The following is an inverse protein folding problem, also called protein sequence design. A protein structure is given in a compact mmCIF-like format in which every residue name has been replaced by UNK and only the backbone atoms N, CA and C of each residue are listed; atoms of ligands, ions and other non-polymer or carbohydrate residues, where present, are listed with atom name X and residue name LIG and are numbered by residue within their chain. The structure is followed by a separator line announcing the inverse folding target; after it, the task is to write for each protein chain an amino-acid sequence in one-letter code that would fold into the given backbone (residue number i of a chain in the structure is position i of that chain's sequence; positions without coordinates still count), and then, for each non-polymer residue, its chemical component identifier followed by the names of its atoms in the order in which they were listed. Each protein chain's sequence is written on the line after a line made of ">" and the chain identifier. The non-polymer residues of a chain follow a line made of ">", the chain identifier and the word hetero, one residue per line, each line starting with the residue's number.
data_IF_228521824997
#
_entry.id   IF_228521824997
#
_cell.length_a   1.000
_cell.length_b   1.000
_cell.length_c   1.000
_cell.angle_alpha   90.00
_cell.angle_beta   90.00
_cell.angle_gamma   90.00
#
_symmetry.space_group_name_H-M   'P 1'
#
loop_
_entity.id
_entity.type
_entity.pdbx_description
1 polymer ?
#
# COMPACT_ATOMS: atom_id res chain seq x y z
N UNK A 1 -78.93 -0.22 -13.18
CA UNK A 1 -78.34 0.33 -11.68
C UNK A 1 -76.66 0.50 -11.89
N UNK A 2 -75.96 1.15 -11.56
CA UNK A 2 -75.94 1.79 -10.43
C UNK A 2 -76.07 1.63 -9.16
N UNK A 3 -74.91 1.73 -8.47
CA UNK A 3 -73.86 2.09 -7.94
C UNK A 3 -72.95 1.37 -6.88
N UNK A 4 -71.68 1.47 -6.29
CA UNK A 4 -70.94 2.89 -6.75
C UNK A 4 -69.21 2.30 -6.20
N UNK A 5 -68.21 2.94 -6.62
CA UNK A 5 -67.06 2.88 -5.52
C UNK A 5 -67.04 3.94 -4.34
N UNK A 6 -66.30 4.04 -3.10
CA UNK A 6 -64.98 5.10 -3.06
C UNK A 6 -63.68 4.57 -2.31
N UNK A 7 -62.97 5.06 -2.36
CA UNK A 7 -61.54 4.96 -1.88
C UNK A 7 -61.77 3.83 -0.75
N UNK A 8 -59.90 3.59 -0.22
CA UNK A 8 -59.00 4.14 0.50
C UNK A 8 -58.89 4.68 2.11
N UNK A 9 -57.79 4.20 3.08
CA UNK A 9 -57.98 4.65 4.30
C UNK A 9 -56.37 4.41 4.60
N UNK A 10 -55.56 5.43 4.99
CA UNK A 10 -54.55 5.00 5.79
C UNK A 10 -54.07 5.21 7.30
N UNK A 11 -52.57 5.02 7.59
CA UNK A 11 -52.28 5.13 8.76
C UNK A 11 -52.99 4.78 10.37
N UNK A 12 -52.74 3.75 10.58
CA UNK A 12 -53.20 3.01 12.40
C UNK A 12 -52.42 1.64 12.74
N UNK A 13 -51.50 1.93 13.12
CA UNK A 13 -51.44 2.95 14.64
C UNK A 13 -49.78 2.53 15.13
N UNK A 14 -49.35 3.88 15.39
CA UNK A 14 -47.89 3.84 16.01
C UNK A 14 -48.41 4.22 17.83
N UNK A 15 -47.59 3.59 18.63
CA UNK A 15 -47.23 4.03 19.94
C UNK A 15 -46.71 2.61 20.69
N UNK A 16 -45.73 2.95 21.35
CA UNK A 16 -44.96 2.26 22.64
C UNK A 16 -42.94 2.34 22.36
N UNK A 17 -42.50 2.91 22.63
CA UNK A 17 -42.38 4.18 23.73
C UNK A 17 -41.26 5.10 23.74
N UNK A 18 -41.58 6.62 24.24
CA UNK A 18 -40.51 7.48 24.12
C UNK A 18 -40.30 8.63 24.87
N UNK A 19 -40.16 8.62 25.82
CA UNK A 19 -40.15 9.53 27.03
C UNK A 19 -39.48 9.33 28.00
N UNK A 20 -38.05 9.64 28.89
CA UNK A 20 -38.59 11.01 29.40
C UNK A 20 -36.86 11.99 28.82
N UNK A 21 -37.23 12.70 28.99
CA UNK A 21 -36.08 13.94 28.89
C UNK A 21 -35.69 14.76 29.96
N UNK A 22 -34.61 15.60 30.03
CA UNK A 22 -34.51 17.00 30.53
C UNK A 22 -34.52 17.28 31.96
N UNK A 23 -32.96 17.40 32.39
CA UNK A 23 -33.02 18.56 32.92
C UNK A 23 -33.73 18.78 34.50
N UNK A 24 -32.29 19.15 35.61
CA UNK A 24 -32.43 19.64 36.37
C UNK A 24 -31.33 19.97 36.85
N UNK A 25 -30.95 21.73 37.66
CA UNK A 25 -29.00 21.67 37.91
C UNK A 25 -29.28 22.40 39.28
N UNK A 26 -28.41 21.86 40.40
CA UNK A 26 -27.64 22.60 41.35
C UNK A 26 -26.58 21.52 42.37
N UNK A 27 -26.33 22.33 43.21
CA UNK A 27 -25.20 21.83 43.98
C UNK A 27 -25.24 21.09 45.17
N UNK A 28 -24.64 20.92 46.04
CA UNK A 28 -23.09 21.21 46.08
C UNK A 28 -21.96 20.26 46.30
N UNK A 29 -21.13 20.38 46.99
CA UNK A 29 -19.61 19.45 47.23
C UNK A 29 -19.70 19.03 48.76
N UNK A 30 -18.58 18.30 48.87
CA UNK A 30 -18.37 17.81 50.50
C UNK A 30 -19.05 16.43 51.01
N UNK A 31 -18.25 15.35 51.64
CA UNK A 31 -17.45 15.04 52.19
C UNK A 31 -16.36 14.56 51.93
N UNK A 32 -15.28 13.78 52.85
CA UNK A 32 -14.23 13.17 53.03
C UNK A 32 -14.70 11.36 53.64
N UNK A 33 -13.60 10.69 52.94
CA UNK A 33 -13.40 9.66 54.19
C UNK A 33 -12.58 8.78 53.80
N UNK A 34 -11.84 7.65 54.95
CA UNK A 34 -10.64 6.72 54.42
C UNK A 34 -10.91 5.73 54.37
N UNK A 35 -9.42 5.26 53.89
CA UNK A 35 -9.70 3.63 53.63
C UNK A 35 -8.87 3.30 54.64
N UNK A 36 -8.08 1.78 55.54
CA UNK A 36 -6.87 1.45 56.56
C UNK A 36 -6.40 0.55 55.68
N UNK A 37 -5.21 0.58 56.11
CA UNK A 37 -4.07 -0.49 56.02
C UNK A 37 -4.27 -1.29 56.74
N UNK A 38 -5.24 -3.18 56.54
CA UNK A 38 -4.55 -3.99 57.47
C UNK A 38 -3.93 -5.35 56.85
N UNK A 39 -2.49 -5.03 57.71
CA UNK A 39 -1.52 -6.15 57.05
C UNK A 39 -2.00 -7.58 57.69
N UNK A 40 -1.99 -8.85 56.90
CA UNK A 40 -1.80 -9.93 57.59
C UNK A 40 -0.79 -10.74 56.39
N UNK A 41 -0.41 -11.80 57.08
CA UNK A 41 0.73 -12.27 55.94
C UNK A 41 0.89 -14.08 56.92
N UNK A 42 1.46 -14.61 56.20
CA UNK A 42 1.84 -16.06 56.87
C UNK A 42 2.69 -16.79 55.53
N UNK A 43 3.85 -17.67 56.22
CA UNK A 43 4.90 -18.39 54.47
C UNK A 43 4.25 -19.51 54.32
N UNK A 44 4.54 -20.08 53.29
CA UNK A 44 5.39 -21.34 52.54
C UNK A 44 5.87 -21.35 51.15
N UNK A 45 7.20 -21.50 50.67
CA UNK A 45 7.60 -22.59 50.02
C UNK A 45 7.37 -22.24 48.92
N UNK A 46 8.04 -23.12 47.67
CA UNK A 46 9.45 -23.58 47.71
C UNK A 46 10.14 -23.74 45.87
N UNK A 47 11.00 -23.14 46.36
CA UNK A 47 12.78 -23.52 44.81
C UNK A 47 12.07 -23.32 43.61
N UNK A 48 13.25 -22.36 42.61
CA UNK A 48 13.66 -22.40 41.67
C UNK A 48 15.15 -21.90 41.95
N UNK A 49 15.58 -22.73 41.31
CA UNK A 49 17.45 -22.48 41.33
C UNK A 49 17.81 -21.53 40.80
N UNK A 50 19.19 -20.70 41.24
CA UNK A 50 20.22 -19.93 40.51
C UNK A 50 21.49 -20.82 40.56
N UNK A 51 21.95 -20.35 39.13
CA UNK A 51 23.01 -21.14 38.75
C UNK A 51 24.44 -19.70 38.86
N UNK A 52 25.44 -19.82 39.48
CA UNK A 52 26.99 -18.84 39.44
C UNK A 52 27.67 -18.97 38.37
N UNK A 53 28.17 -18.25 38.02
CA UNK A 53 29.62 -18.46 37.54
C UNK A 53 30.73 -17.26 38.31
N UNK A 54 31.97 -17.75 38.22
CA UNK A 54 32.96 -17.32 39.11
C UNK A 54 34.21 -16.53 38.83
N UNK A 55 34.47 -15.10 39.43
CA UNK A 55 35.74 -14.72 38.58
C UNK A 55 36.66 -15.91 39.40
N UNK A 56 37.75 -14.96 38.01
CA UNK A 56 39.13 -15.64 37.66
C UNK A 56 40.05 -14.57 37.66
N UNK A 57 40.68 -13.83 38.35
CA UNK A 57 41.74 -12.58 37.81
C UNK A 57 42.87 -13.33 37.55
N UNK A 58 43.98 -12.69 36.32
CA UNK A 58 45.41 -13.07 36.05
C UNK A 58 45.89 -11.92 36.11
N UNK A 59 47.26 -11.76 37.18
CA UNK A 59 48.01 -10.40 36.92
C UNK A 59 49.44 -10.62 36.34
N UNK A 60 49.82 -9.47 35.52
CA UNK A 60 51.29 -9.37 35.58
C UNK A 60 51.73 -8.22 34.71
N UNK A 61 52.72 -7.00 35.73
CA UNK A 61 53.61 -6.02 35.34
C UNK A 61 53.39 -4.82 34.17
N UNK A 62 54.60 -4.36 34.17
CA UNK A 62 54.74 -3.10 33.96
C UNK A 62 55.95 -2.80 33.30
N UNK A 63 56.94 -1.89 32.65
CA UNK A 63 56.21 0.07 33.00
C UNK A 63 56.57 1.07 32.19
N UNK A 64 56.23 1.99 32.13
CA UNK A 64 56.76 2.95 31.31
C UNK A 64 56.08 3.66 29.83
N UNK A 65 55.98 4.95 29.28
CA UNK A 65 56.33 6.22 29.80
C UNK A 65 55.52 7.12 28.73
N UNK A 66 54.98 8.28 29.79
CA UNK A 66 54.95 10.01 30.11
C UNK A 66 54.83 10.23 28.05
N UNK A 67 53.42 11.19 28.14
CA UNK A 67 53.33 12.72 28.05
C UNK A 67 51.50 12.87 27.43
N UNK A 68 51.33 14.13 27.59
CA UNK A 68 50.09 14.85 26.91
C UNK A 68 49.16 15.62 27.84
N UNK A 69 48.91 16.13 28.62
CA UNK A 69 47.87 16.73 29.36
C UNK A 69 47.22 17.48 27.90
N UNK A 70 45.32 17.08 27.61
CA UNK A 70 44.43 18.15 28.37
C UNK A 70 43.44 17.87 29.30
N UNK A 71 43.21 18.51 30.29
CA UNK A 71 41.61 18.34 30.68
C UNK A 71 40.73 19.33 30.41
N UNK A 72 39.27 18.71 30.32
CA UNK A 72 38.28 19.49 29.79
C UNK A 72 37.54 18.77 30.89
N UNK A 73 36.99 19.56 31.78
CA UNK A 73 36.27 18.88 32.61
C UNK A 73 34.80 19.55 32.46
N UNK A 74 33.74 18.77 32.33
CA UNK A 74 32.11 18.57 32.36
C UNK A 74 31.63 18.23 33.10
N UNK A 75 31.21 18.50 34.34
CA UNK A 75 30.75 18.06 35.66
C UNK A 75 29.15 18.43 34.88
N UNK A 76 28.38 17.95 35.60
CA UNK A 76 26.82 17.64 35.64
C UNK A 76 26.42 17.34 36.87
N UNK A 77 25.32 18.14 37.75
CA UNK A 77 24.64 18.35 38.54
C UNK A 77 23.36 18.96 38.50
N UNK A 78 21.98 18.27 38.80
CA UNK A 78 20.60 18.89 38.45
C UNK A 78 20.39 19.60 39.33
N UNK A 79 19.52 20.40 39.31
CA UNK A 79 17.81 20.38 39.84
C UNK A 79 16.71 21.22 39.21
N UNK A 80 15.36 20.34 39.10
CA UNK A 80 13.64 20.85 39.08
C UNK A 80 13.69 22.53 38.36
N UNK A 81 12.94 22.24 38.07
CA UNK A 81 11.39 22.62 37.30
C UNK A 81 10.71 23.81 38.50
N UNK A 82 10.43 25.02 37.90
CA UNK A 82 9.54 25.41 38.24
C UNK A 82 8.58 25.73 37.12
N UNK A 83 7.07 25.78 37.15
CA UNK A 83 6.40 26.72 36.18
C UNK A 83 5.75 27.68 36.16
N UNK A 84 5.47 28.23 35.14
CA UNK A 84 4.47 29.74 34.73
C UNK A 84 3.63 29.52 33.43
N UNK A 85 2.67 29.90 33.13
CA UNK A 85 1.84 29.82 31.67
C UNK A 85 1.64 30.86 30.86
N UNK A 86 1.37 30.54 30.13
CA UNK A 86 1.97 31.58 28.80
C UNK A 86 1.22 31.43 27.64
N UNK A 87 0.01 32.01 26.60
CA UNK A 87 -0.86 32.00 25.60
C UNK A 87 0.08 32.35 24.28
N UNK A 88 0.34 32.06 23.39
CA UNK A 88 0.92 32.82 21.96
C UNK A 88 -0.15 33.26 21.61
N UNK A 89 0.47 34.79 21.13
CA UNK A 89 -0.42 35.97 19.95
C UNK A 89 -0.76 35.23 18.62
N UNK A 90 -2.15 35.31 18.32
CA UNK A 90 -2.51 35.36 16.65
C UNK A 90 -2.01 36.41 16.10
N UNK A 91 -0.97 36.33 14.61
CA UNK A 91 -0.62 37.15 13.77
C UNK A 91 -1.77 37.43 12.77
N UNK A 92 -2.78 38.47 12.94
CA UNK A 92 -3.53 38.35 11.47
C UNK A 92 -2.56 39.04 10.59
N UNK A 93 -2.72 39.01 9.18
CA UNK A 93 -2.15 39.69 8.40
C UNK A 93 -3.38 39.68 7.20
N UNK A 94 -4.11 40.71 6.83
CA UNK A 94 -4.73 41.07 6.12
C UNK A 94 -4.28 42.08 4.74
N UNK A 95 -4.21 42.26 3.43
CA UNK A 95 -3.61 42.74 2.81
C UNK A 95 -4.58 42.45 1.29
N UNK A 96 -5.24 43.70 0.60
CA UNK A 96 -6.33 43.85 -0.11
C UNK A 96 -6.11 43.94 -1.55
N UNK A 97 -7.06 43.43 -2.05
CA UNK A 97 -6.93 43.56 -3.75
C UNK A 97 -6.45 44.49 -4.74
N UNK A 98 -5.78 44.62 -5.84
CA UNK A 98 -5.92 45.70 -6.45
C UNK A 98 -6.60 45.19 -8.28
N UNK A 99 -7.68 46.00 -8.93
CA UNK A 99 -8.11 45.82 -10.00
C UNK A 99 -7.51 46.43 -11.04
N UNK A 100 -8.33 46.36 -12.10
CA UNK A 100 -8.33 46.78 -13.35
C UNK A 100 -7.13 46.37 -14.47
N UNK A 101 -7.12 46.14 -15.54
CA UNK A 101 -7.98 46.00 -16.75
C UNK A 101 -9.01 45.42 -17.52
N UNK A 102 -9.57 44.95 -18.08
CA UNK A 102 -10.38 43.97 -19.13
C UNK A 102 -9.94 44.08 -20.61
N UNK A 103 -9.99 42.71 -20.58
CA UNK A 103 -9.27 42.28 -22.23
C UNK A 103 -10.59 41.35 -22.52
N UNK A 104 -11.06 41.54 -23.85
CA UNK A 104 -12.53 40.76 -24.56
C UNK A 104 -11.86 38.76 -24.45
N UNK A 105 -12.73 38.26 -24.19
CA UNK A 105 -12.78 36.33 -24.64
C UNK A 105 -14.21 36.14 -24.83
N UNK A 106 -14.36 35.23 -25.59
CA UNK A 106 -15.76 35.13 -25.75
C UNK A 106 -16.41 33.74 -24.96
N UNK A 107 -17.79 33.77 -24.58
CA UNK A 107 -17.94 33.17 -23.78
C UNK A 107 -18.43 31.69 -24.25
N UNK A 108 -18.23 31.16 -25.51
CA UNK A 108 -18.31 29.48 -25.83
C UNK A 108 -16.76 28.92 -25.73
N UNK A 109 -15.88 29.86 -25.34
CA UNK A 109 -14.33 28.82 -25.20
C UNK A 109 -14.37 28.53 -23.82
N UNK A 110 -14.87 28.93 -22.50
CA UNK A 110 -15.37 28.13 -21.72
C UNK A 110 -16.00 26.83 -20.97
N UNK A 111 -16.61 25.98 -22.49
CA UNK A 111 -17.52 25.38 -22.35
C UNK A 111 -16.39 24.24 -22.87
N UNK A 112 -15.29 24.16 -23.45
CA UNK A 112 -14.63 22.72 -24.21
C UNK A 112 -13.74 22.57 -22.97
N UNK A 113 -13.31 22.95 -21.83
CA UNK A 113 -12.12 23.00 -20.99
C UNK A 113 -12.94 22.14 -19.65
N UNK A 114 -14.10 21.48 -19.69
CA UNK A 114 -14.89 20.69 -18.75
C UNK A 114 -14.89 19.33 -19.24
N UNK A 115 -15.14 18.99 -21.04
CA UNK A 115 -15.87 18.00 -21.05
C UNK A 115 -14.73 16.74 -21.69
N UNK A 116 -13.05 17.20 -21.38
CA UNK A 116 -12.41 16.38 -22.02
C UNK A 116 -12.01 15.39 -20.58
N UNK A 117 -12.73 15.30 -19.26
CA UNK A 117 -11.79 14.43 -18.55
C UNK A 117 -13.14 13.30 -18.32
N UNK A 118 -13.91 13.27 -19.18
CA UNK A 118 -15.25 12.08 -18.71
C UNK A 118 -15.22 11.56 -19.95
N UNK A 119 -14.27 10.49 -20.39
CA UNK A 119 -13.98 9.66 -21.03
C UNK A 119 -14.77 7.94 -20.78
N UNK A 120 -15.95 7.90 -21.13
CA UNK A 120 -16.62 6.28 -20.37
C UNK A 120 -15.93 4.98 -20.61
N UNK A 121 -15.08 5.12 -19.66
CA UNK A 121 -14.47 3.94 -19.89
C UNK A 121 -15.71 3.05 -18.77
N UNK A 122 -16.48 2.49 -19.74
CA UNK A 122 -17.46 1.57 -19.63
C UNK A 122 -16.73 0.22 -21.10
N UNK A 123 -15.74 0.12 -20.50
CA UNK A 123 -15.30 -1.15 -21.46
C UNK A 123 -15.37 -2.41 -20.54
N UNK A 124 -16.59 -3.01 -21.05
CA UNK A 124 -16.21 -4.73 -20.32
C UNK A 124 -14.99 -5.33 -20.86
N UNK A 125 -13.77 -4.79 -20.10
CA UNK A 125 -12.35 -5.73 -20.10
C UNK A 125 -13.42 -5.84 -18.18
N UNK A 126 -12.96 -7.10 -18.22
CA UNK A 126 -11.91 -7.87 -16.82
C UNK A 126 -10.94 -7.94 -17.34
N UNK A 127 -10.12 -7.61 -16.26
CA UNK A 127 -8.74 -7.72 -16.28
C UNK A 127 -8.24 -9.12 -16.66
N UNK A 128 -8.33 -9.76 -17.83
CA UNK A 128 -7.28 -10.96 -18.55
C UNK A 128 -6.32 -10.29 -18.03
N UNK A 129 -5.28 -11.18 -17.71
CA UNK A 129 -3.65 -11.55 -17.57
C UNK A 129 -3.73 -11.36 -19.20
N UNK A 130 -2.90 -10.82 -20.06
CA UNK A 130 -2.51 -11.32 -20.98
C UNK A 130 -1.78 -12.53 -21.29
N UNK A 131 -2.43 -13.32 -21.90
CA UNK A 131 -1.97 -15.10 -22.08
C UNK A 131 -0.66 -14.44 -23.22
N UNK A 132 -0.78 -14.00 -23.88
CA UNK A 132 0.27 -13.74 -24.97
C UNK A 132 1.56 -12.51 -24.43
N UNK A 133 1.61 -12.25 -23.70
CA UNK A 133 2.94 -11.31 -22.77
C UNK A 133 3.23 -11.72 -21.85
N UNK A 134 2.99 -12.71 -21.23
CA UNK A 134 3.59 -13.73 -20.16
C UNK A 134 4.43 -14.53 -20.91
N UNK A 135 5.77 -14.45 -21.01
CA UNK A 135 6.58 -15.77 -21.27
C UNK A 135 6.52 -16.33 -20.01
N UNK A 136 6.18 -18.00 -20.29
CA UNK A 136 5.99 -18.90 -19.36
C UNK A 136 7.10 -19.37 -18.97
N UNK A 137 5.96 -18.76 -17.31
CA UNK A 137 7.63 -18.98 -15.88
C UNK A 137 8.10 -20.64 -16.51
N UNK A 138 9.11 -20.40 -15.73
CA UNK A 138 10.11 -21.72 -15.80
C UNK A 138 9.26 -22.74 -15.09
N UNK A 139 8.64 -22.52 -14.18
CA UNK A 139 7.71 -23.73 -12.98
C UNK A 139 6.26 -24.02 -13.84
N UNK A 140 5.76 -23.35 -14.64
CA UNK A 140 4.87 -23.74 -16.05
C UNK A 140 3.77 -23.87 -15.48
N UNK A 141 3.07 -22.66 -14.25
CA UNK A 141 1.96 -22.30 -14.41
C UNK A 141 1.62 -20.75 -14.37
N UNK A 142 0.39 -20.51 -14.86
CA UNK A 142 -0.39 -19.15 -14.66
C UNK A 142 -0.72 -18.62 -13.60
N UNK A 143 -0.30 -17.28 -13.53
CA UNK A 143 -0.75 -16.70 -12.02
C UNK A 143 -2.56 -16.84 -12.17
N UNK A 144 -3.35 -16.78 -13.13
CA UNK A 144 -4.80 -16.87 -13.09
C UNK A 144 -4.91 -18.40 -12.42
N UNK A 145 -4.23 -19.45 -12.86
CA UNK A 145 -4.64 -20.80 -11.99
C UNK A 145 -4.47 -20.88 -10.56
N UNK A 146 -3.51 -19.77 -10.40
CA UNK A 146 -3.23 -20.12 -8.66
C UNK A 146 -3.71 -19.11 -8.31
N UNK A 147 -3.95 -17.55 -8.39
CA UNK A 147 -5.61 -17.39 -8.16
C UNK A 147 -6.79 -17.47 -7.71
N UNK A 148 -6.78 -17.98 -8.77
CA UNK A 148 -8.28 -19.06 -9.17
C UNK A 148 -8.38 -20.13 -8.06
N UNK A 149 -7.25 -21.13 -7.99
CA UNK A 149 -6.99 -21.99 -6.80
C UNK A 149 -7.45 -21.05 -5.37
N UNK A 150 -7.14 -19.87 -4.87
CA UNK A 150 -6.62 -19.32 -4.08
C UNK A 150 -8.29 -18.68 -3.35
N UNK A 151 -8.86 -18.32 -4.20
CA UNK A 151 -10.07 -17.62 -4.82
C UNK A 151 -11.43 -18.64 -4.41
N UNK A 152 -11.30 -20.05 -4.29
CA UNK A 152 -12.02 -20.87 -3.74
C UNK A 152 -12.14 -21.28 -1.81
N UNK A 153 -11.35 -20.11 -1.62
CA UNK A 153 -11.16 -19.91 0.33
C UNK A 153 -12.49 -18.35 0.49
N UNK A 154 -13.21 -17.84 -0.81
CA UNK A 154 -13.99 -17.12 -0.74
C UNK A 154 -15.55 -18.11 -0.92
N UNK A 155 -16.24 -17.28 0.33
CA UNK A 155 -17.51 -18.09 0.63
C UNK A 155 -17.94 -17.14 -0.27
N UNK A 156 -19.25 -17.30 -1.25
CA UNK A 156 -20.21 -16.42 -1.85
C UNK A 156 -21.72 -15.82 -1.21
N UNK A 157 -22.02 -17.07 -0.13
CA UNK A 157 -23.28 -16.68 0.74
C UNK A 157 -22.61 -15.64 2.04
N UNK A 158 -21.43 -15.20 2.20
CA UNK A 158 -21.18 -14.52 3.18
C UNK A 158 -20.84 -13.23 2.81
N UNK A 159 -21.20 -11.91 3.14
CA UNK A 159 -20.61 -10.40 2.48
C UNK A 159 -20.15 -9.95 3.74
N UNK A 160 -18.92 -8.87 3.30
CA UNK A 160 -18.03 -8.09 3.70
C UNK A 160 -18.68 -6.78 3.30
N UNK A 161 -19.20 -6.23 3.89
CA UNK A 161 -19.84 -4.84 3.30
C UNK A 161 -18.84 -3.92 3.23
N UNK A 162 -18.22 -3.39 2.28
CA UNK A 162 -17.05 -1.69 3.20
C UNK A 162 -18.09 -0.59 2.04
N UNK A 163 -18.61 0.49 3.18
CA UNK A 163 -18.66 1.57 2.90
C UNK A 163 -17.50 2.52 2.80
N UNK A 164 -17.62 3.46 1.12
CA UNK A 164 -16.14 3.74 0.93
C UNK A 164 -16.82 5.11 0.20
N UNK A 165 -15.34 6.44 0.81
CA UNK A 165 -16.30 7.17 -0.11
C UNK A 165 -14.68 7.66 -1.05
N UNK A 166 -14.98 8.05 -2.30
CA UNK A 166 -13.69 8.55 -3.38
C UNK A 166 -12.83 9.43 -2.79
N UNK A 167 -13.04 10.45 -1.74
CA UNK A 167 -12.22 11.17 -1.16
C UNK A 167 -11.03 10.61 0.16
N UNK A 168 -11.54 9.45 0.46
CA UNK A 168 -11.30 9.11 1.69
C UNK A 168 -10.93 7.18 1.84
N UNK A 169 -10.56 6.61 0.12
CA UNK A 169 -10.72 5.40 0.24
C UNK A 169 -9.85 4.43 0.97
N UNK A 170 -8.55 5.18 1.55
CA UNK A 170 -7.93 4.12 2.50
C UNK A 170 -8.54 4.23 3.91
N UNK A 171 -9.07 5.10 4.40
CA UNK A 171 -9.57 5.37 5.69
C UNK A 171 -11.02 4.83 5.63
N UNK A 172 -11.68 4.64 4.40
CA UNK A 172 -12.89 3.67 4.23
C UNK A 172 -12.23 1.89 4.27
N UNK A 173 -11.18 1.87 3.72
CA UNK A 173 -10.75 0.42 3.49
C UNK A 173 -10.26 0.05 5.19
N UNK A 174 -9.31 1.05 5.75
CA UNK A 174 -9.17 0.89 7.12
C UNK A 174 -10.52 0.53 8.23
N UNK A 175 -11.60 1.03 8.16
CA UNK A 175 -12.59 1.13 8.68
C UNK A 175 -13.66 -0.08 8.29
N UNK A 176 -13.01 -0.61 6.93
CA UNK A 176 -13.87 -2.44 6.51
C UNK A 176 -12.43 -3.49 7.47
N UNK A 177 -11.18 -3.25 7.27
CA UNK A 177 -10.41 -4.23 7.55
C UNK A 177 -10.07 -4.57 8.45
N UNK A 178 -10.00 -3.92 9.60
CA UNK A 178 -10.48 -3.59 11.20
C UNK A 178 -11.62 -3.76 12.05
N UNK A 179 -12.56 -4.24 11.46
CA UNK A 179 -13.75 -5.01 12.05
C UNK A 179 -13.85 -5.84 12.86
N UNK A 180 -14.21 -6.21 13.84
CA UNK A 180 -13.99 -7.92 14.24
C UNK A 180 -14.97 -8.61 13.37
N UNK A 181 -15.69 -8.16 12.96
CA UNK A 181 -16.50 -8.75 11.70
C UNK A 181 -15.88 -9.33 10.85
N UNK A 182 -15.20 -8.74 9.97
CA UNK A 182 -13.80 -8.73 8.77
C UNK A 182 -13.64 -10.44 8.86
N UNK A 183 -14.17 -10.85 7.51
CA UNK A 183 -13.14 -11.98 7.56
C UNK A 183 -12.90 -11.87 5.76
N UNK A 184 -11.39 -12.05 5.43
CA UNK A 184 -11.15 -11.90 4.15
C UNK A 184 -11.33 -13.09 3.10
N UNK A 185 -12.27 -14.15 3.64
CA UNK A 185 -12.93 -15.10 2.94
C UNK A 185 -14.63 -15.18 2.73
N UNK A 186 -15.27 -13.92 3.73
CA UNK A 186 -16.25 -13.40 2.77
C UNK A 186 -16.24 -12.40 1.13
N UNK A 187 -17.22 -12.28 0.89
CA UNK A 187 -17.00 -11.65 -1.00
C UNK A 187 -17.21 -10.29 -0.41
N UNK A 188 -16.78 -9.64 -1.00
CA UNK A 188 -16.77 -8.26 -0.44
C UNK A 188 -17.62 -7.17 -1.30
N UNK A 189 -18.66 -6.82 -0.50
CA UNK A 189 -19.45 -5.88 -1.32
C UNK A 189 -19.07 -4.15 -1.03
N UNK A 190 -19.59 -3.55 -2.33
CA UNK A 190 -19.09 -2.00 -2.42
C UNK A 190 -20.16 -1.33 -1.71
N UNK A 191 -20.41 -0.40 -1.16
CA UNK A 191 -21.40 1.11 -1.27
C UNK A 191 -20.55 2.11 -1.12
N UNK A 192 -20.32 2.68 -2.31
CA UNK A 192 -19.86 4.17 -2.42
C UNK A 192 -21.07 5.25 -1.70
N UNK A 193 -19.97 5.87 -0.87
CA UNK A 193 -21.06 6.73 -0.28
C UNK A 193 -20.50 8.52 -0.58
N UNK A 194 -21.22 9.47 -0.53
CA UNK A 194 -21.11 10.82 -0.51
C UNK A 194 -20.08 11.27 0.43
N UNK A 195 -19.54 12.50 0.61
CA UNK A 195 -18.82 13.67 2.18
C UNK A 195 -20.04 13.51 2.97
N UNK A 196 -21.32 13.51 2.53
CA UNK A 196 -22.78 13.63 3.54
C UNK A 196 -22.91 12.34 4.45
N UNK A 197 -22.54 11.04 4.09
CA UNK A 197 -22.83 9.74 3.65
C UNK A 197 -24.30 8.89 3.21
N UNK A 198 -24.35 9.95 1.79
CA UNK A 198 -25.58 9.24 1.24
C UNK A 198 -25.18 8.06 0.37
N UNK A 199 -25.88 7.46 0.17
CA UNK A 199 -25.25 6.13 -1.41
C UNK A 199 -25.34 6.18 -2.56
N UNK A 200 -24.48 6.56 -3.11
CA UNK A 200 -24.33 6.36 -4.69
C UNK A 200 -25.62 5.43 -6.17
N UNK A 201 -26.66 4.70 -4.56
CA UNK A 201 -27.09 4.27 -5.84
C UNK A 201 -27.22 2.90 -6.31
N UNK A 202 -25.82 2.50 -6.64
CA UNK A 202 -24.87 1.24 -7.31
C UNK A 202 -25.48 0.53 -6.32
N UNK A 203 -26.09 -1.03 -6.58
CA UNK A 203 -25.85 -2.48 -6.51
C UNK A 203 -24.71 -3.49 -6.87
N UNK A 204 -23.69 -3.92 -5.64
CA UNK A 204 -22.79 -3.93 -6.12
C UNK A 204 -22.92 -5.93 -6.84
N UNK A 205 -23.06 -5.61 -8.00
CA UNK A 205 -22.67 -6.78 -8.86
C UNK A 205 -21.54 -7.47 -8.96
N UNK A 206 -20.51 -6.77 -8.28
CA UNK A 206 -18.98 -6.77 -9.14
C UNK A 206 -18.33 -6.09 -9.33
N UNK A 207 -18.92 -4.37 -10.10
CA UNK A 207 -18.47 -3.43 -10.40
C UNK A 207 -17.80 -1.99 -9.54
N UNK A 208 -18.81 -2.09 -8.56
CA UNK A 208 -18.00 -1.31 -7.06
C UNK A 208 -17.20 -2.02 -6.45
N UNK A 209 -17.00 -2.74 -6.67
CA UNK A 209 -16.16 -3.99 -5.76
C UNK A 209 -14.97 -3.85 -6.54
N UNK A 210 -14.56 -3.88 -8.50
CA UNK A 210 -13.04 -3.78 -8.79
C UNK A 210 -12.78 -2.41 -8.95
N UNK A 211 -13.35 -1.11 -9.12
CA UNK A 211 -13.39 0.51 -8.45
C UNK A 211 -13.09 0.14 -7.29
N UNK A 212 -13.56 -0.04 -5.96
CA UNK A 212 -12.83 -0.04 -4.63
C UNK A 212 -11.38 -0.37 -5.34
N UNK A 213 -11.03 -1.66 -5.50
CA UNK A 213 -10.01 -2.35 -5.05
C UNK A 213 -8.94 -2.11 -6.47
N UNK A 214 -9.35 -1.12 -7.73
CA UNK A 214 -8.58 -0.18 -8.11
C UNK A 214 -7.94 1.15 -7.80
N UNK A 215 -8.59 1.63 -6.96
CA UNK A 215 -8.74 3.30 -6.13
C UNK A 215 -7.74 2.79 -4.98
N UNK A 216 -7.97 1.13 -4.15
CA UNK A 216 -7.30 0.82 -3.23
C UNK A 216 -5.58 0.91 -3.48
N UNK A 217 -5.30 0.30 -4.59
CA UNK A 217 -4.28 0.27 -5.42
C UNK A 217 -3.28 1.11 -5.52
N UNK A 218 -4.01 2.72 -6.43
CA UNK A 218 -3.85 3.22 -6.92
C UNK A 218 -3.26 4.57 -5.27
N UNK A 219 -4.05 4.18 -4.79
CA UNK A 219 -3.46 4.87 -2.94
C UNK A 219 -2.17 4.33 -2.30
N UNK A 220 -2.05 3.18 -2.33
CA UNK A 220 -1.21 2.41 -1.99
C UNK A 220 0.48 3.21 -2.74
N UNK A 221 0.64 3.17 -3.92
CA UNK A 221 1.15 3.59 -4.51
C UNK A 221 1.73 4.64 -4.54
N UNK A 222 0.95 5.66 -3.96
CA UNK A 222 1.38 7.33 -3.46
C UNK A 222 1.22 7.58 -2.01
N UNK A 223 1.26 6.20 -1.08
CA UNK A 223 1.18 6.68 0.07
C UNK A 223 2.23 6.77 0.95
N UNK A 224 2.54 7.04 2.06
CA UNK A 224 3.04 7.26 3.14
C UNK A 224 3.95 6.29 3.18
N UNK A 225 3.57 4.80 3.26
CA UNK A 225 4.01 3.88 3.60
C UNK A 225 5.42 3.09 2.92
N UNK A 226 5.11 3.92 1.50
CA UNK A 226 6.61 3.11 0.45
C UNK A 226 7.04 4.74 0.30
N UNK A 227 8.33 4.46 -0.47
CA UNK A 227 9.32 5.51 -0.92
C UNK A 227 9.76 4.82 -1.62
N UNK A 228 10.69 5.87 -2.80
CA UNK A 228 11.13 5.35 -3.95
C UNK A 228 10.28 5.99 -5.29
N UNK A 229 10.90 5.88 -6.41
CA UNK A 229 10.64 5.84 -7.86
C UNK A 229 8.89 5.37 -7.85
N UNK A 230 7.68 6.31 -8.57
CA UNK A 230 6.99 6.16 -9.30
C UNK A 230 6.81 3.69 -9.21
N UNK A 231 7.37 3.17 -9.81
CA UNK A 231 7.55 2.14 -10.35
C UNK A 231 8.57 1.27 -9.58
N UNK A 232 9.29 1.50 -8.50
CA UNK A 232 10.22 1.08 -8.05
C UNK A 232 9.97 1.55 -6.59
N UNK A 233 9.44 1.10 -5.85
CA UNK A 233 8.89 1.31 -4.43
C UNK A 233 9.53 0.31 -2.94
N UNK A 234 10.36 1.05 -2.17
CA UNK A 234 10.70 -0.02 -0.78
C UNK A 234 9.68 0.37 0.09
N UNK A 235 8.95 -0.50 1.48
CA UNK A 235 8.55 0.60 2.49
C UNK A 235 9.50 1.46 3.03
N UNK A 236 8.97 2.51 3.29
CA UNK A 236 8.86 3.73 3.99
C UNK A 236 8.71 3.44 5.30
N UNK A 237 9.64 3.74 6.06
CA UNK A 237 9.96 3.53 7.55
C UNK A 237 8.81 5.46 8.24
N UNK A 238 7.72 4.82 8.89
CA UNK A 238 6.68 5.77 9.06
C UNK A 238 6.25 5.19 10.39
N UNK A 239 6.67 6.19 11.21
CA UNK A 239 6.70 5.51 13.30
C UNK A 239 4.76 5.80 13.43
N UNK A 240 4.24 6.72 12.39
CA UNK A 240 2.43 6.49 13.21
C UNK A 240 1.71 5.72 12.13
N UNK A 241 2.49 4.73 11.36
CA UNK A 241 2.01 4.08 10.49
C UNK A 241 2.26 2.30 11.22
N UNK A 242 3.30 2.50 11.35
CA UNK A 242 4.32 1.25 12.66
C UNK A 242 2.57 1.41 14.15
N UNK A 243 2.52 2.40 14.38
CA UNK A 243 1.84 2.05 15.41
C UNK A 243 -0.13 1.98 15.21
N UNK A 244 -0.21 2.74 14.24
CA UNK A 244 -1.83 2.13 13.39
C UNK A 244 -1.35 0.74 12.81
N UNK A 245 -0.68 0.18 12.77
CA UNK A 245 -0.17 -1.32 12.09
C UNK A 245 -0.87 -1.14 10.46
N UNK A 246 -1.05 -0.11 9.84
CA UNK A 246 -0.97 0.12 8.46
C UNK A 246 -0.15 -0.47 7.46
N UNK A 247 0.96 -1.20 7.91
CA UNK A 247 1.38 -2.00 6.90
C UNK A 247 0.97 -2.98 6.78
N UNK A 248 0.36 -3.71 7.90
CA UNK A 248 -0.52 -5.09 8.11
C UNK A 248 -1.93 -5.11 7.43
N UNK A 249 -2.17 -3.69 7.16
CA UNK A 249 -3.51 -3.21 6.60
C UNK A 249 -3.49 -3.43 5.04
N UNK A 250 -1.92 -2.99 4.52
CA UNK A 250 -1.27 -2.34 3.35
C UNK A 250 -1.14 -4.03 2.63
N UNK A 251 -0.58 -4.76 3.31
CA UNK A 251 -0.45 -6.27 2.90
C UNK A 251 -1.57 -7.05 2.90
N UNK A 252 -2.78 -7.10 3.68
CA UNK A 252 -3.82 -7.65 3.42
C UNK A 252 -4.70 -6.80 2.24
N UNK A 253 -4.52 -5.34 1.91
CA UNK A 253 -5.20 -5.33 1.32
C UNK A 253 -5.00 -5.73 -0.32
N UNK A 254 -3.63 -5.93 -0.51
CA UNK A 254 -3.11 -6.62 -1.73
C UNK A 254 -3.01 -7.60 -2.16
N UNK A 255 -3.39 -8.62 -1.09
CA UNK A 255 -3.58 -9.74 -1.25
C UNK A 255 -4.90 -10.28 -0.89
N UNK A 256 -6.29 -9.45 -0.84
CA UNK A 256 -7.39 -9.08 -0.64
C UNK A 256 -7.69 -8.85 -2.20
N UNK A 257 -6.60 -7.57 -2.84
CA UNK A 257 -6.88 -7.33 -4.04
C UNK A 257 -6.63 -8.47 -5.38
N UNK A 258 -5.84 -8.96 -4.78
CA UNK A 258 -5.17 -10.30 -6.04
C UNK A 258 -6.40 -11.40 -5.59
N UNK A 259 -6.75 -11.93 -4.61
CA UNK A 259 -8.16 -12.81 -4.91
C UNK A 259 -9.20 -12.27 -5.04
N UNK A 260 -9.65 -11.71 -4.60
CA UNK A 260 -11.03 -11.05 -5.19
C UNK A 260 -10.84 -10.63 -6.51
N UNK A 261 -10.14 -10.73 -7.45
CA UNK A 261 -10.28 -10.30 -8.80
C UNK A 261 -10.17 -9.12 -8.91
N UNK A 262 -9.74 -8.26 -8.00
CA UNK A 262 -8.83 -6.55 -8.31
C UNK A 262 -7.65 -6.87 -8.92
N UNK A 263 -6.89 -5.11 -9.09
CA UNK A 263 -5.64 -5.41 -9.99
C UNK A 263 -4.21 -5.41 -8.77
N UNK A 264 -3.17 -6.33 -9.63
CA UNK A 264 -2.31 -6.50 -8.79
C UNK A 264 -1.37 -5.16 -8.54
N UNK A 265 -0.21 -4.89 -7.72
CA UNK A 265 -0.04 -3.65 -7.01
C UNK A 265 0.65 -3.41 -8.53
N UNK A 266 1.86 -3.88 -9.21
CA UNK A 266 2.72 -3.38 -10.62
C UNK A 266 4.00 -1.83 -9.81
N UNK A 267 3.80 -2.14 -8.58
CA UNK A 267 5.00 -1.13 -8.54
C UNK A 267 5.83 -1.16 -7.32
N UNK A 268 6.42 -2.59 -6.82
CA UNK A 268 7.56 -2.50 -6.08
C UNK A 268 8.51 -2.91 -6.63
N UNK A 269 9.58 -2.33 -5.89
CA UNK A 269 10.98 -2.97 -6.19
C UNK A 269 11.34 -3.98 -6.12
N UNK A 270 12.28 -4.72 -7.09
CA UNK A 270 12.57 -6.20 -7.45
C UNK A 270 13.24 -6.71 -6.21
N UNK A 271 13.93 -5.90 -5.70
CA UNK A 271 14.58 -6.16 -4.22
C UNK A 271 13.86 -6.17 -2.80
N UNK A 272 12.78 -6.20 -3.23
CA UNK A 272 11.50 -5.88 -1.59
C UNK A 272 10.74 -7.11 -2.18
N UNK A 273 10.51 -7.49 -3.65
CA UNK A 273 9.77 -8.78 -4.23
C UNK A 273 10.70 -9.83 -3.46
N UNK A 274 11.87 -9.86 -3.77
CA UNK A 274 12.78 -11.24 -3.82
C UNK A 274 13.10 -11.58 -1.98
N UNK A 275 12.81 -9.89 -1.16
CA UNK A 275 12.92 -10.24 -0.10
C UNK A 275 11.39 -10.96 0.48
N UNK A 276 9.94 -10.77 -0.26
CA UNK A 276 9.20 -11.33 0.05
C UNK A 276 9.42 -12.91 0.36
N UNK A 277 10.25 -13.52 -0.66
CA UNK A 277 10.30 -14.86 -1.35
C UNK A 277 11.80 -15.41 -0.34
N UNK A 278 12.87 -14.87 -0.64
CA UNK A 278 13.74 -15.11 -0.16
C UNK A 278 14.59 -14.85 1.46
N UNK A 279 13.88 -13.76 1.95
CA UNK A 279 14.09 -13.26 3.10
C UNK A 279 14.78 -11.94 2.81
N UNK A 280 14.99 -10.14 3.08
CA UNK A 280 15.77 -9.67 2.97
C UNK A 280 17.45 -9.50 3.45
N UNK A 281 17.87 -10.93 4.38
CA UNK A 281 19.07 -11.17 4.46
C UNK A 281 19.84 -12.12 3.21
N UNK A 282 19.12 -11.89 2.14
CA UNK A 282 19.24 -12.65 1.13
C UNK A 282 19.14 -11.48 -0.49
N UNK A 283 18.90 -10.74 0.07
CA UNK A 283 18.82 -9.70 -0.81
C UNK A 283 19.91 -8.41 -0.92
N UNK A 284 20.23 -7.59 -1.80
CA UNK A 284 20.82 -6.61 -1.80
C UNK A 284 20.84 -5.55 -2.95
N UNK A 285 20.18 -4.23 -2.24
CA UNK A 285 20.02 -3.03 -2.87
C UNK A 285 21.95 -2.09 -3.15
N UNK A 286 21.28 -1.19 -4.28
CA UNK A 286 22.52 -0.29 -4.57
C UNK A 286 21.74 0.78 -4.06
N UNK A 287 23.37 1.62 -3.67
CA UNK A 287 22.63 2.65 -3.09
C UNK A 287 22.41 3.76 -3.58
N UNK A 288 22.77 3.60 -5.00
CA UNK A 288 22.49 5.03 -5.94
C UNK A 288 21.05 4.89 -5.68
N UNK A 289 20.09 3.76 -5.37
CA UNK A 289 18.71 4.33 -5.49
C UNK A 289 17.76 4.54 -4.48
N UNK A 290 18.84 5.12 -2.98
CA UNK A 290 18.65 5.72 -1.93
C UNK A 290 18.15 6.95 -2.26
N UNK A 291 16.56 7.39 -2.05
CA UNK A 291 15.86 8.59 -2.01
C UNK A 291 17.02 10.07 -0.88
N UNK A 292 17.16 9.73 -0.29
CA UNK A 292 18.15 10.72 0.98
C UNK A 292 19.44 10.85 0.56
N UNK A 293 19.68 11.82 -0.18
CA UNK A 293 20.76 12.45 -0.69
C UNK A 293 22.17 12.71 0.40
N UNK A 294 21.63 13.19 1.75
CA UNK A 294 23.03 12.88 2.67
C UNK A 294 23.53 11.75 2.80
N UNK A 295 22.50 11.02 3.04
CA UNK A 295 22.71 9.49 2.73
C UNK A 295 23.43 8.76 2.59
N UNK A 296 22.68 9.38 0.60
CA UNK A 296 23.59 8.46 -0.92
C UNK A 296 24.78 9.43 -0.56
N UNK A 297 24.69 10.57 -0.46
CA UNK A 297 26.06 10.81 -0.88
C UNK A 297 27.23 10.58 -0.03
N UNK A 298 26.93 10.34 1.51
CA UNK A 298 27.94 9.56 2.59
C UNK A 298 28.51 8.40 1.97
N UNK A 299 27.53 7.67 1.61
CA UNK A 299 27.94 5.99 1.11
C UNK A 299 28.64 6.25 -0.18
N UNK A 300 28.65 7.17 -0.90
CA UNK A 300 29.22 7.16 -2.47
C UNK A 300 30.51 8.09 -1.69
N UNK A 301 31.15 9.30 -0.93
CA UNK A 301 32.16 9.51 -0.57
C UNK A 301 32.95 7.93 0.27
N UNK A 302 31.99 7.08 0.47
CA UNK A 302 33.30 5.98 0.87
C UNK A 302 33.48 4.78 -0.14
N UNK A 303 32.14 5.01 -0.70
CA UNK A 303 32.93 3.97 -2.09
C UNK A 303 33.55 4.03 -3.28
N UNK A 304 33.55 5.63 -3.62
CA UNK A 304 34.97 5.98 -4.37
C UNK A 304 35.77 6.16 -4.13
N UNK A 305 36.15 6.11 -2.32
CA UNK A 305 37.72 6.49 -2.07
C UNK A 305 38.67 5.25 -2.77
N UNK A 306 39.39 6.00 -3.14
CA UNK A 306 40.47 5.23 -3.77
C UNK A 306 41.91 5.06 -2.76
N UNK A 307 42.03 5.50 -1.66
CA UNK A 307 42.84 5.41 -1.11
C UNK A 307 42.80 5.33 0.63
N UNK A 308 43.20 4.40 1.68
CA UNK A 308 43.16 3.95 2.61
C UNK A 308 42.47 5.42 3.70
N UNK A 309 43.69 6.02 3.75
CA UNK A 309 42.82 8.11 4.29
C UNK A 309 41.49 8.62 3.80
N UNK A 310 41.21 8.48 2.67
CA UNK A 310 40.70 8.28 2.43
C UNK A 310 39.15 7.81 2.58
N UNK A 311 39.33 6.81 2.87
CA UNK A 311 38.10 5.65 2.92
C UNK A 311 38.16 5.81 4.65
N UNK A 312 39.08 5.64 5.61
CA UNK A 312 38.32 6.51 7.42
C UNK A 312 38.45 7.67 7.29
N UNK A 313 38.87 8.98 6.53
CA UNK A 313 37.87 10.07 6.36
C UNK A 313 36.66 10.16 5.85
N UNK A 314 36.05 9.20 5.12
CA UNK A 314 34.85 9.30 4.32
C UNK A 314 34.15 8.59 5.76
N UNK A 315 34.14 7.78 6.01
CA UNK A 315 33.69 6.97 7.41
C UNK A 315 33.49 8.27 8.38
N UNK A 316 34.81 8.91 8.84
CA UNK A 316 34.21 9.74 9.85
C UNK A 316 33.30 10.44 9.74
N UNK A 317 33.45 11.36 8.57
CA UNK A 317 32.27 11.92 7.45
C UNK A 317 31.40 11.64 7.86
N UNK A 318 30.54 9.98 7.92
CA UNK A 318 29.31 9.22 7.78
C UNK A 318 29.13 9.21 9.25
N UNK A 319 30.19 9.37 9.95
CA UNK A 319 30.02 8.28 11.83
C UNK A 319 28.40 8.87 12.40
N UNK A 320 27.47 9.46 12.12
CA UNK A 320 26.52 10.02 12.31
C UNK A 320 25.23 8.62 11.93
N UNK A 321 25.11 8.67 10.47
CA UNK A 321 24.38 7.96 10.11
C UNK A 321 25.12 6.36 10.33
N UNK A 322 26.49 6.12 9.93
CA UNK A 322 26.98 4.66 10.48
C UNK A 322 26.93 4.07 11.44
N UNK A 323 26.82 4.97 12.69
CA UNK A 323 26.38 4.61 14.16
C UNK A 323 25.04 4.14 13.95
N UNK A 324 24.00 4.85 13.87
CA UNK A 324 22.94 4.34 14.03
C UNK A 324 22.32 3.53 13.39
N UNK A 325 22.91 3.06 11.86
CA UNK A 325 22.70 1.94 11.14
C UNK A 325 23.58 0.43 12.01
N UNK A 326 24.44 0.70 12.62
CA UNK A 326 25.53 -0.32 13.55
C UNK A 326 26.08 -1.13 12.63
N UNK A 327 26.69 0.07 11.66
CA UNK A 327 27.59 0.11 10.65
C UNK A 327 28.96 0.44 11.10
N UNK A 328 29.18 1.27 11.74
CA UNK A 328 30.62 1.91 11.80
C UNK A 328 31.68 0.99 12.42
N UNK A 329 32.74 0.91 11.28
CA UNK A 329 34.00 0.37 11.96
C UNK A 329 35.15 0.81 11.27
N UNK A 330 36.12 0.56 12.01
CA UNK A 330 37.76 0.56 11.28
C UNK A 330 38.14 0.31 10.00
N UNK A 331 37.81 0.61 8.90
CA UNK A 331 38.59 0.77 7.89
C UNK A 331 39.75 0.00 7.81
N UNK A 332 40.30 -1.07 7.30
CA UNK A 332 41.64 -1.92 8.04
C UNK A 332 42.35 -2.19 5.92
N UNK A 333 41.18 -1.62 4.99
CA UNK A 333 41.59 -2.43 3.97
C UNK A 333 40.73 -1.83 2.31
N UNK A 334 41.23 -1.59 1.68
CA UNK A 334 39.92 -0.65 0.59
C UNK A 334 39.07 -1.90 0.33
N UNK A 335 39.29 -2.83 0.54
CA UNK A 335 37.96 -3.82 -0.03
C UNK A 335 36.93 -3.47 1.29
N UNK A 336 37.52 -3.45 2.56
CA UNK A 336 36.15 -3.27 3.27
C UNK A 336 35.38 -2.36 3.22
N UNK A 337 35.71 -1.15 2.65
CA UNK A 337 34.65 -0.49 2.81
C UNK A 337 33.60 -0.48 1.16
N UNK A 338 33.60 -1.45 0.85
CA UNK A 338 32.63 -2.00 -0.72
C UNK A 338 31.24 -2.94 0.77
N UNK A 339 31.89 -3.60 1.52
CA UNK A 339 31.22 -4.25 2.23
C UNK A 339 30.45 -3.10 3.42
N UNK A 340 31.23 -2.42 3.88
CA UNK A 340 30.77 -1.31 4.51
C UNK A 340 29.30 -0.83 4.26
N UNK A 341 29.50 -0.42 2.81
CA UNK A 341 28.25 0.37 1.86
C UNK A 341 27.32 -0.41 1.77
N UNK A 342 27.58 -1.57 1.25
CA UNK A 342 26.75 -2.88 1.30
C UNK A 342 25.80 -2.94 2.69
N UNK A 343 26.38 -2.80 3.82
CA UNK A 343 26.05 -2.94 4.84
C UNK A 343 25.31 -2.41 5.37
N UNK A 344 25.26 -0.94 5.18
CA UNK A 344 24.89 0.33 5.53
C UNK A 344 23.47 0.43 4.53
N UNK A 345 23.75 -0.24 3.50
CA UNK A 345 22.46 0.32 2.29
C UNK A 345 21.16 -0.55 2.81
N UNK A 346 21.94 -1.92 3.00
CA UNK A 346 20.93 -3.16 3.09
C UNK A 346 20.19 -3.01 4.65
N UNK A 347 20.85 -2.01 5.62
CA UNK A 347 20.17 -1.41 6.72
C UNK A 347 19.30 -0.49 6.48
N UNK A 348 19.45 0.33 5.11
CA UNK A 348 18.70 1.61 4.98
C UNK A 348 17.22 0.93 4.40
N UNK A 349 17.65 0.33 3.33
CA UNK A 349 16.15 -0.54 2.67
C UNK A 349 15.58 -1.73 3.42
N UNK A 350 16.37 -2.62 4.54
CA UNK A 350 15.15 -3.62 5.59
C UNK A 350 15.83 -3.43 6.96
N UNK A 351 16.82 -3.05 7.00
CA UNK A 351 17.31 -3.55 8.80
C UNK A 351 16.27 -2.42 9.41
N UNK A 352 16.52 -0.79 9.13
CA UNK A 352 15.52 0.26 9.87
C UNK A 352 14.07 -0.04 9.15
N UNK A 353 13.71 -0.64 8.50
CA UNK A 353 12.12 -1.20 8.10
C UNK A 353 12.22 -2.30 8.20
N UNK A 354 12.59 -3.23 8.96
CA UNK A 354 11.94 -5.00 9.97
C UNK A 354 10.97 -4.72 10.21
N UNK A 355 10.45 -4.31 11.20
CA UNK A 355 9.22 -3.79 11.77
C UNK A 355 7.93 -3.83 10.83
N UNK A 356 8.60 -2.71 10.09
CA UNK A 356 7.20 -2.85 9.16
C UNK A 356 7.22 -3.67 8.27
N UNK A 357 8.47 -4.41 7.45
CA UNK A 357 8.40 -5.24 6.84
C UNK A 357 7.50 -6.82 7.04
N UNK A 358 7.78 -6.88 8.63
CA UNK A 358 7.38 -8.19 9.34
C UNK A 358 5.96 -7.82 9.29
N UNK A 359 5.26 -6.84 9.93
CA UNK A 359 4.31 -6.43 9.35
C UNK A 359 3.33 -6.47 8.14
N UNK A 360 4.06 -5.82 7.23
CA UNK A 360 3.83 -6.04 5.96
C UNK A 360 3.74 -7.27 5.19
N UNK A 361 4.57 -8.56 5.39
CA UNK A 361 4.53 -9.77 5.20
C UNK A 361 3.05 -10.98 5.76
N UNK A 362 2.72 -10.64 7.04
CA UNK A 362 1.99 -10.79 7.95
C UNK A 362 0.45 -10.36 7.25
N UNK A 363 0.26 -8.93 6.36
CA UNK A 363 -0.82 -9.12 6.28
C UNK A 363 -1.17 -9.30 4.58
N UNK A 364 0.20 -9.51 3.88
CA UNK A 364 0.09 -11.00 2.55
C UNK A 364 0.20 -12.27 2.81
N UNK A 365 0.16 -12.59 4.16
CA UNK A 365 -0.49 -13.76 4.53
C UNK A 365 -2.13 -13.93 4.37
N UNK A 366 -2.59 -12.78 4.13
CA UNK A 366 -3.90 -13.09 3.91
C UNK A 366 -4.32 -14.31 3.01
N UNK A 367 -5.29 -14.81 2.90
CA UNK A 367 -5.35 -15.72 1.86
C UNK A 367 -4.45 -16.91 1.35
N UNK A 368 -3.24 -16.83 2.23
CA UNK A 368 -2.71 -17.63 1.89
C UNK A 368 -1.42 -16.71 0.53
N UNK A 369 -1.53 -16.19 0.09
CA UNK A 369 -0.86 -15.21 -0.83
C UNK A 369 0.56 -14.80 -0.60
N UNK A 370 0.98 -15.16 0.26
CA UNK A 370 2.41 -14.87 0.64
C UNK A 370 3.10 -16.16 0.19
N UNK A 371 2.44 -17.39 0.84
CA UNK A 371 3.06 -18.97 0.56
C UNK A 371 2.89 -19.02 -0.74
N UNK A 372 1.81 -18.73 -1.61
CA UNK A 372 1.73 -18.90 -3.17
C UNK A 372 2.79 -17.95 -4.04
N UNK A 373 3.63 -16.64 -3.20
CA UNK A 373 4.41 -15.84 -3.91
C UNK A 373 5.65 -16.59 -3.66
N UNK A 374 5.82 -17.85 -2.28
CA UNK A 374 6.91 -18.08 -2.15
C UNK A 374 7.00 -19.47 -3.17
N UNK A 375 6.00 -19.99 -3.20
CA UNK A 375 5.81 -21.51 -4.30
C UNK A 375 5.96 -21.05 -5.74
N UNK A 376 5.46 -19.76 -6.67
CA UNK A 376 5.62 -19.89 -7.43
C UNK A 376 5.83 -18.19 -7.78
N UNK A 377 6.99 -18.09 -7.07
CA UNK A 377 8.05 -16.41 -7.38
C UNK A 377 8.19 -16.05 -8.79
N UNK A 378 7.91 -16.29 -10.12
CA UNK A 378 8.24 -16.10 -11.33
C UNK A 378 7.10 -16.14 -11.69
N UNK A 379 6.02 -16.48 -11.19
CA UNK A 379 4.38 -16.31 -12.23
C UNK A 379 4.08 -14.78 -11.14
N UNK A 380 4.48 -14.91 -9.83
CA UNK A 380 3.82 -13.63 -9.54
C UNK A 380 5.10 -11.91 -9.49
N UNK A 381 5.79 -12.34 -9.86
CA UNK A 381 6.52 -11.17 -9.88
C UNK A 381 6.21 -10.07 -10.81
N UNK A 382 5.66 -10.08 -12.06
CA UNK A 382 5.41 -9.24 -13.09
C UNK A 382 3.44 -8.48 -12.61
N UNK A 383 3.03 -9.68 -11.65
CA UNK A 383 1.96 -8.49 -10.90
C UNK A 383 2.74 -7.38 -9.56
N UNK A 384 3.74 -8.04 -8.86
CA UNK A 384 4.08 -7.01 -7.92
C UNK A 384 5.03 -5.75 -8.30
N UNK A 385 6.12 -6.34 -9.15
CA UNK A 385 6.55 -5.24 -9.40
C UNK A 385 6.50 -5.00 -10.90
N UNK A 386 6.97 -3.44 -11.04
CA UNK A 386 6.44 -2.36 -12.20
C UNK A 386 7.16 -3.53 -13.79
N UNK A 387 6.74 -3.85 -14.67
CA UNK A 387 7.50 -4.58 -16.27
C UNK A 387 7.20 -3.58 -17.10
N UNK A 388 7.87 -2.96 -17.85
CA UNK A 388 7.97 -2.30 -19.16
C UNK A 388 7.31 -2.54 -20.42
N UNK A 389 5.66 -2.69 -20.69
CA UNK A 389 4.71 -3.48 -21.21
C UNK A 389 4.78 -2.47 -22.43
N UNK A 390 5.40 -2.30 -23.63
CA UNK A 390 4.91 -1.22 -24.32
C UNK A 390 3.92 -1.19 -25.16
N UNK A 391 2.98 -0.66 -25.16
CA UNK A 391 1.71 -1.72 -25.79
C UNK A 391 1.89 -0.85 -27.06
N UNK A 392 2.16 -2.16 -28.35
CA UNK A 392 2.37 -1.91 -29.43
C UNK A 392 0.88 -1.72 -30.35
N UNK A 393 1.04 -1.33 -31.25
CA UNK A 393 -0.51 -1.45 -32.22
C UNK A 393 -0.91 -2.47 -32.94
N UNK A 394 0.28 -3.39 -32.73
CA UNK A 394 -0.08 -4.53 -32.75
C UNK A 394 -0.91 -5.33 -31.85
N UNK A 395 -0.88 -5.08 -30.49
CA UNK A 395 -1.60 -5.49 -29.56
C UNK A 395 -2.97 -5.05 -29.48
N UNK A 396 -3.01 -3.81 -29.87
CA UNK A 396 -4.42 -3.09 -30.18
C UNK A 396 -4.94 -3.82 -31.22
N UNK A 397 -4.55 -4.02 -32.00
CA UNK A 397 -4.86 -4.54 -33.98
C UNK A 397 -5.70 -5.94 -33.32
N UNK A 398 -4.94 -6.19 -32.22
CA UNK A 398 -5.57 -8.24 -31.54
C UNK A 398 -6.33 -7.75 -30.32
N UNK A 399 -6.63 -6.86 -29.82
CA UNK A 399 -8.15 -6.60 -29.08
C UNK A 399 -9.47 -6.95 -29.97
N UNK A 400 -9.49 -6.24 -31.05
CA UNK A 400 -10.56 -6.05 -32.08
C UNK A 400 -10.77 -7.07 -33.01
N UNK A 401 -11.79 -7.35 -32.70
CA UNK A 401 -12.27 -8.90 -33.83
C UNK A 401 -13.32 -8.14 -34.60
N UNK A 402 -13.21 -7.80 -35.88
CA UNK A 402 -14.04 -7.26 -36.85
C UNK A 402 -14.84 -8.65 -37.64
N UNK A 403 -16.48 -8.45 -36.56
CA UNK A 403 -17.13 -9.39 -37.22
C UNK A 403 -18.28 -8.52 -38.66
N UNK A 404 -17.60 -8.73 -39.65
CA UNK A 404 -18.48 -8.69 -41.05
C UNK A 404 -19.32 -9.26 -41.10
N UNK A 405 -20.69 -9.48 -40.64
CA UNK A 405 -22.00 -9.45 -41.17
C UNK A 405 -22.43 -9.69 -42.88
N UNK A 406 -22.26 -10.66 -43.48
CA UNK A 406 -22.68 -10.68 -44.84
C UNK A 406 -24.01 -10.57 -45.13
N UNK A 407 -24.57 -9.43 -44.98
CA UNK A 407 -26.00 -9.33 -45.41
C UNK A 407 -25.81 -8.83 -47.10
N UNK A 408 -26.39 -10.21 -47.21
CA UNK A 408 -26.64 -10.48 -48.76
C UNK A 408 -27.69 -9.40 -49.53
N UNK A 409 -27.60 -8.74 -49.96
CA UNK A 409 -28.37 -7.61 -50.46
C UNK A 409 -28.84 -8.21 -51.32
N UNK A 410 -29.78 -9.32 -51.97
CA UNK A 410 -30.66 -9.83 -53.03
C UNK A 410 -31.29 -8.71 -53.91
N UNK A 411 -30.04 -7.95 -54.56
CA UNK A 411 -30.74 -6.88 -55.44
C UNK A 411 -30.77 -7.90 -57.23
N UNK A 412 -32.03 -8.37 -57.46
CA UNK A 412 -32.11 -8.67 -58.77
C UNK A 412 -31.69 -8.07 -59.90
N UNK A 413 -30.42 -8.65 -60.35
CA UNK A 413 -29.51 -8.29 -61.71
C UNK A 413 -29.64 -8.69 -63.10
N UNK A 414 -31.52 -8.84 -62.87
CA UNK A 414 -32.25 -8.97 -64.73
C UNK A 414 -31.74 -8.41 -65.44
N UNK A 415 -30.36 -9.17 -65.75
CA UNK A 415 -29.98 -8.92 -67.13
C UNK A 415 -29.84 -10.16 -68.51
N UNK A 416 -30.36 -10.11 -70.01
CA UNK A 416 -29.93 -10.28 -70.87
C UNK A 416 -30.45 -12.01 -70.88
N UNK A 417 -31.56 -12.20 -71.32
CA UNK A 417 -31.98 -13.52 -72.32
C UNK A 417 -31.25 -13.49 -73.66
N UNK A 418 -31.35 -14.88 -73.78
CA UNK A 418 -30.51 -15.06 -75.83
C UNK A 418 -29.26 -14.26 -75.60
N UNK A 419 -28.05 -15.00 -76.62
CA UNK A 419 -28.85 -16.26 -77.61
C UNK A 419 -27.09 -17.13 -78.09
N UNK A 420 -27.36 -18.29 -78.45
CA UNK A 420 -25.89 -19.08 -78.68
C UNK A 420 -25.66 -19.70 -78.00
N UNK A 421 -25.64 -20.95 -78.04
CA UNK A 421 -26.15 -22.23 -78.46
C UNK A 421 -24.91 -22.99 -79.37
N UNK A 422 -24.69 -23.69 -79.18
CA UNK A 422 -24.12 -25.37 -79.72
C UNK A 422 -22.54 -24.85 -80.10
N UNK A 423 -21.72 -26.01 -79.74
CA UNK A 423 -21.26 -26.78 -80.83
C UNK A 423 -21.07 -27.76 -79.58
N UNK A 424 -21.37 -29.20 -79.91
CA UNK A 424 -21.31 -30.52 -79.51
C UNK A 424 -21.27 -31.30 -80.79
N UNK A 425 -20.38 -32.55 -80.66
CA UNK A 425 -20.23 -33.35 -82.09
C UNK A 425 -18.85 -34.64 -81.41
N UNK A 426 -19.50 -35.54 -81.35
CA UNK A 426 -18.85 -36.93 -81.00
C UNK A 426 -18.33 -37.55 -82.76
N UNK A 427 -18.05 -38.57 -82.69
CA UNK A 427 -18.10 -39.68 -83.09
C UNK A 427 -19.14 -39.70 -84.98
N UNK A 428 -18.35 -39.96 -86.04
CA UNK A 428 -17.86 -40.73 -86.85
C UNK A 428 -18.18 -42.31 -87.01
N UNK A 429 -18.47 -42.81 -88.07
CA UNK A 429 -19.14 -43.72 -88.57
C UNK A 429 -20.59 -44.00 -88.79
#
# INVERSE_FOLDING_TARGET
>A
MLLQMPHDDTNKITNAYASDLQDESQKPLNDESHCEVHQTGEELHQEIPTLQLTNTDVICSTPFSDLGNYEVVCSVSPLQLMTQTRTPPNLHSSCTATAEENKSSDPYHQYINILDLTQDDNSEAAILLDDNLIEPSHDGFLLEDILGNLAKAINDEEISIFNINRSTVWEGALRGFRRNTYSPTKRISVKFTDDVGHSEGAVDTGGPRREFLRLLMKHLQTSCLFMGPENQKHLRLNSSAVRSDDYFIAGRAIAVSLVHGGPPPRFLATELYDALVRGPENVTCDFQKIPDEDIKSKLEKIADAQSLEAAVHAVLMSQDFLSLAGCLRHVTSLEGHKQLVKDATNWYFFGRTSSAFERFKLGLSTLDVLDAIRKFPQAFQPAFCHTETKLTSQDIDQMFSIILEATLSVREATKGRRSQKSQDGGEII
#
